data_IF_577562530351
#
_entry.id   IF_577562530351
#
_cell.length_a   1.000
_cell.length_b   1.000
_cell.length_c   1.000
_cell.angle_alpha   90.00
_cell.angle_beta   90.00
_cell.angle_gamma   90.00
#
_symmetry.space_group_name_H-M   'P 1'
#
loop_
_entity.id
_entity.type
_entity.pdbx_description
1 polymer ?
#
# COMPACT_ATOMS: atom_id res chain seq x y z
N UNK A 1 -4.87 9.08 -5.86
CA UNK A 1 -3.63 9.62 -6.81
C UNK A 1 -2.40 9.92 -5.75
N UNK A 2 -2.34 10.72 -4.46
CA UNK A 2 -1.43 11.18 -4.11
C UNK A 2 -1.18 9.95 -3.16
N UNK A 3 -1.98 9.65 -2.49
CA UNK A 3 -2.10 8.85 -1.40
C UNK A 3 -1.61 7.58 -1.86
N UNK A 4 -1.87 6.67 -3.00
CA UNK A 4 -1.17 6.04 -3.98
C UNK A 4 0.46 5.66 -3.88
N UNK A 5 0.36 7.26 -4.62
CA UNK A 5 2.15 7.50 -5.44
C UNK A 5 3.29 7.04 -3.73
N UNK A 6 2.24 7.75 -2.45
CA UNK A 6 2.97 8.08 -1.30
C UNK A 6 3.44 6.82 -0.66
N UNK A 7 1.93 5.94 -0.97
CA UNK A 7 2.39 4.17 -0.70
C UNK A 7 3.47 3.35 -1.38
N UNK A 8 3.62 4.03 -2.91
CA UNK A 8 4.45 3.30 -3.62
C UNK A 8 5.46 3.81 -3.17
N UNK A 9 6.17 4.96 -2.95
CA UNK A 9 7.43 5.24 -2.57
C UNK A 9 7.67 5.10 -1.27
N UNK A 10 6.39 4.87 0.00
CA UNK A 10 6.77 3.93 1.00
C UNK A 10 7.44 3.03 0.87
N UNK A 11 6.95 1.69 -0.18
CA UNK A 11 7.41 0.54 0.16
C UNK A 11 8.59 0.62 -1.07
N UNK A 12 8.88 1.14 -1.77
CA UNK A 12 10.30 1.56 -2.52
C UNK A 12 11.34 2.30 -1.52
N UNK A 13 11.42 3.03 -0.83
CA UNK A 13 12.44 3.99 0.11
C UNK A 13 12.25 3.55 1.74
N UNK A 14 11.33 3.37 2.22
CA UNK A 14 11.04 3.48 4.19
C UNK A 14 10.83 2.08 4.75
N UNK A 15 10.93 1.07 4.18
CA UNK A 15 10.90 -0.61 4.97
C UNK A 15 12.44 -1.22 4.86
N UNK A 16 12.45 -1.77 5.92
CA UNK A 16 13.65 -2.40 5.75
C UNK A 16 14.19 -3.62 4.49
N UNK A 17 12.68 -4.40 4.08
CA UNK A 17 12.83 -5.01 3.30
C UNK A 17 12.59 -3.97 1.53
N UNK A 18 12.53 -3.14 1.28
CA UNK A 18 12.92 -2.54 0.54
C UNK A 18 13.27 -3.01 -0.94
N UNK A 19 13.88 -3.22 -0.54
CA UNK A 19 15.57 -3.93 -1.37
C UNK A 19 15.05 -5.07 -2.21
N UNK A 20 13.97 -6.02 -1.54
CA UNK A 20 13.55 -6.95 -2.33
C UNK A 20 12.48 -6.44 -3.12
N UNK A 21 12.08 -5.44 -3.16
CA UNK A 21 11.08 -5.44 -4.36
C UNK A 21 11.48 -5.13 -5.67
N UNK A 22 11.25 -5.12 -6.82
CA UNK A 22 11.31 -4.64 -7.96
C UNK A 22 10.65 -4.12 -8.74
N UNK A 23 9.28 -4.62 -8.99
CA UNK A 23 8.17 -4.07 -9.31
C UNK A 23 7.10 -3.29 -8.36
N UNK A 24 6.14 -2.70 -9.03
CA UNK A 24 5.22 -2.00 -8.23
C UNK A 24 3.81 -1.93 -9.31
N UNK A 25 3.00 -2.99 -8.99
CA UNK A 25 2.31 -3.53 -9.68
C UNK A 25 0.88 -2.44 -9.48
N UNK A 26 0.20 -1.54 -10.07
CA UNK A 26 -0.75 -0.78 -9.97
C UNK A 26 -2.29 -1.06 -10.12
N UNK A 27 -3.07 -0.76 -8.98
CA UNK A 27 -4.25 -0.73 -9.42
C UNK A 27 -4.83 -2.31 -10.10
N UNK A 28 -4.50 -3.66 -9.79
CA UNK A 28 -4.04 -4.80 -10.21
C UNK A 28 -4.71 -5.90 -9.00
N UNK A 29 -3.64 -6.04 -8.17
CA UNK A 29 -4.20 -7.13 -6.62
C UNK A 29 -5.03 -5.99 -5.66
N UNK A 30 -4.55 -4.49 -5.52
CA UNK A 30 -4.89 -3.69 -4.85
C UNK A 30 -4.68 -2.23 -5.44
N UNK A 31 -4.69 -1.42 -4.61
CA UNK A 31 -4.26 0.48 -5.04
C UNK A 31 -2.94 0.21 -5.18
N UNK A 32 -1.76 -0.63 -4.67
CA UNK A 32 -0.39 -0.83 -4.65
C UNK A 32 -0.10 -1.91 -4.58
N UNK A 33 0.94 -2.97 -4.99
CA UNK A 33 1.27 -4.29 -4.88
C UNK A 33 3.02 -4.02 -5.12
N UNK A 34 3.80 -4.17 -3.95
CA UNK A 34 5.05 -4.47 -4.32
C UNK A 34 5.43 -6.30 -4.78
N UNK A 35 6.02 -6.24 -5.98
CA UNK A 35 6.50 -7.49 -5.88
C UNK A 35 8.38 -7.79 -5.97
N UNK A 36 9.17 -8.91 -5.93
CA UNK A 36 10.26 -9.19 -5.87
C UNK A 36 10.77 -9.07 -7.61
N UNK A 37 11.91 -8.92 -7.53
CA UNK A 37 12.40 -9.56 -9.26
C UNK A 37 11.97 -10.80 -9.72
N UNK A 38 12.06 -11.71 -9.08
CA UNK A 38 11.24 -12.97 -9.51
C UNK A 38 9.72 -13.30 -9.68
N UNK A 39 9.07 -11.93 -9.34
CA UNK A 39 7.75 -11.86 -9.30
C UNK A 39 6.42 -13.20 -8.92
N UNK A 40 7.43 -13.12 -7.73
CA UNK A 40 6.81 -14.50 -6.64
C UNK A 40 6.27 -13.97 -5.55
N UNK A 41 6.76 -12.92 -5.06
CA UNK A 41 6.22 -12.45 -3.54
C UNK A 41 5.65 -11.29 -3.72
N UNK A 42 4.59 -11.02 -2.69
CA UNK A 42 3.32 -10.02 -3.00
C UNK A 42 3.88 -9.35 -1.98
N UNK A 43 3.71 -7.44 -1.69
CA UNK A 43 4.10 -6.98 -1.01
C UNK A 43 2.20 -5.75 -0.92
N UNK A 44 1.59 -5.92 -0.39
CA UNK A 44 -0.14 -5.67 -0.27
C UNK A 44 -0.18 -4.80 0.36
N UNK A 45 -0.80 -3.66 -0.69
CA UNK A 45 -1.07 -2.08 0.10
C UNK A 45 -2.66 -1.34 -0.47
N UNK A 46 -3.02 -1.39 0.49
CA UNK A 46 -4.20 -0.62 0.48
C UNK A 46 -4.21 1.33 1.03
N UNK A 47 -4.50 1.75 -0.18
CA UNK A 47 -4.41 3.24 0.43
C UNK A 47 -5.69 4.38 0.92
N UNK A 48 -5.52 4.78 2.09
CA UNK A 48 -6.79 5.74 2.30
C UNK A 48 -6.29 7.14 2.93
N UNK A 49 -6.61 8.74 1.73
CA UNK A 49 -6.74 10.03 2.11
C UNK A 49 -6.97 10.70 3.18
N UNK A 50 -8.07 9.51 3.23
CA UNK A 50 -8.95 10.29 4.89
C UNK A 50 -7.58 10.78 5.95
N UNK A 51 -8.27 12.06 6.66
CA UNK A 51 -7.05 12.47 7.49
C UNK A 51 -7.68 12.36 8.57
N UNK A 52 -9.25 11.64 8.84
CA UNK A 52 -9.81 10.89 10.45
C UNK A 52 -10.65 10.12 10.35
N UNK A 53 -9.87 9.45 9.43
CA UNK A 53 -10.69 7.79 9.45
C UNK A 53 -11.04 7.16 10.45
N UNK A 54 -12.87 6.59 10.68
CA UNK A 54 -12.88 6.09 11.86
C UNK A 54 -12.39 4.60 11.88
N UNK A 55 -12.33 3.90 12.84
CA UNK A 55 -11.77 2.51 13.04
C UNK A 55 -12.66 1.82 12.02
N UNK A 56 -13.83 1.27 12.42
CA UNK A 56 -15.26 1.28 11.65
C UNK A 56 -15.04 1.18 9.81
N UNK A 57 -14.30 2.51 9.44
CA UNK A 57 -14.78 2.41 8.09
C UNK A 57 -13.15 2.00 7.70
N UNK A 58 -12.02 2.20 8.39
CA UNK A 58 -10.79 1.26 8.46
C UNK A 58 -10.77 -0.25 7.94
N UNK A 59 -11.78 -0.74 9.14
CA UNK A 59 -11.82 -2.20 9.00
C UNK A 59 -12.56 -2.56 7.68
N UNK A 60 -13.77 -1.54 7.29
CA UNK A 60 -14.13 -1.81 5.44
C UNK A 60 -13.11 -1.98 4.61
N UNK A 61 -11.96 -1.25 5.11
CA UNK A 61 -11.34 -0.74 3.64
C UNK A 61 -10.34 -1.96 3.86
N UNK A 62 -10.47 -2.92 4.68
CA UNK A 62 -9.39 -3.94 5.19
C UNK A 62 -9.49 -5.53 4.09
N UNK A 63 -10.94 -5.29 3.71
CA UNK A 63 -11.72 -5.95 2.94
C UNK A 63 -10.76 -6.65 1.44
N UNK A 64 -10.02 -5.72 1.12
CA UNK A 64 -9.46 -6.30 -0.27
C UNK A 64 -8.28 -6.74 -0.01
N UNK A 65 -7.50 -6.36 1.23
CA UNK A 65 -6.54 -7.05 1.34
C UNK A 65 -6.85 -8.42 2.37
N UNK A 66 -7.52 -8.54 2.95
CA UNK A 66 -8.31 -9.45 3.18
C UNK A 66 -8.30 -10.86 2.08
N UNK A 67 -9.06 -10.11 1.27
CA UNK A 67 -9.36 -11.05 0.16
C UNK A 67 -8.08 -11.25 -0.69
N UNK A 68 -7.18 -10.78 -0.61
CA UNK A 68 -5.91 -11.71 -0.84
C UNK A 68 -5.17 -12.28 0.27
N UNK A 69 -5.26 -12.31 1.64
CA UNK A 69 -5.04 -12.83 2.29
C UNK A 69 -5.24 -14.49 2.50
N UNK A 70 -6.72 -14.62 1.94
CA UNK A 70 -7.37 -15.88 2.15
C UNK A 70 -6.98 -16.60 0.05
N UNK A 71 -6.28 -15.75 -0.93
CA UNK A 71 -5.94 -16.51 -2.19
C UNK A 71 -4.76 -17.09 -1.93
N UNK A 72 -4.73 -17.96 -2.79
CA UNK A 72 -3.33 -18.72 -3.58
C UNK A 72 -1.75 -17.84 -3.86
N UNK A 73 -2.18 -16.89 -3.73
CA UNK A 73 -0.89 -16.19 -4.20
C UNK A 73 0.09 -15.88 -3.01
N UNK A 74 1.40 -15.81 -3.65
CA UNK A 74 2.03 -15.16 -1.87
C UNK A 74 2.26 -14.08 -1.82
N UNK A 75 1.17 -13.78 -1.28
CA UNK A 75 1.23 -12.42 0.14
C UNK A 75 2.27 -12.44 0.85
N UNK A 76 2.90 -11.61 1.15
CA UNK A 76 3.97 -11.61 2.25
C UNK A 76 4.01 -10.77 3.21
N UNK A 77 3.34 -9.50 3.06
CA UNK A 77 2.90 -8.46 3.77
C UNK A 77 1.33 -7.83 3.56
N UNK A 78 1.20 -6.91 4.41
CA UNK A 78 -0.24 -6.51 4.37
C UNK A 78 -0.34 -5.27 5.42
N UNK A 79 -0.57 -4.21 4.40
CA UNK A 79 -0.60 -2.79 4.61
C UNK A 79 -1.65 -1.68 4.87
N UNK A 80 -1.97 -1.32 5.13
CA UNK A 80 -2.99 0.01 5.24
C UNK A 80 -2.29 0.83 5.45
N UNK A 81 -2.37 1.85 4.66
CA UNK A 81 -1.94 3.17 4.46
C UNK A 81 -2.80 4.34 4.17
N UNK A 82 -2.71 4.74 5.38
CA UNK A 82 -3.80 5.88 5.83
C UNK A 82 -3.33 7.32 5.70
N UNK A 83 -3.89 8.29 5.05
CA UNK A 83 -3.95 9.53 5.92
C UNK A 83 -4.14 10.28 7.00
N UNK A 84 -4.68 9.53 7.92
CA UNK A 84 -4.79 10.08 9.28
C UNK A 84 -5.74 9.02 9.75
N UNK A 85 -5.84 9.08 10.98
CA UNK A 85 -6.83 8.44 12.01
C UNK A 85 -7.08 9.15 13.34
N UNK A 86 -8.49 8.70 13.86
CA UNK A 86 -9.10 9.51 15.03
C UNK A 86 -7.66 9.41 16.18
N UNK A 87 -7.72 10.13 17.17
CA UNK A 87 -7.34 10.78 18.41
C UNK A 87 -6.88 9.61 19.49
N UNK A 88 -8.48 8.78 19.03
CA UNK A 88 -8.66 7.11 19.67
C UNK A 88 -8.54 6.32 19.46
N UNK A 89 -7.38 5.98 18.24
CA UNK A 89 -7.35 4.91 17.25
C UNK A 89 -6.07 4.65 18.12
N UNK A 90 -5.35 5.18 18.16
CA UNK A 90 -3.59 4.22 18.68
C UNK A 90 -3.48 4.53 20.29
N UNK A 91 -2.59 3.67 21.08
CA UNK A 91 -2.63 3.77 22.24
C UNK A 91 -1.43 4.43 22.93
N UNK A 92 -0.52 4.94 21.48
CA UNK A 92 0.94 5.15 21.45
C UNK A 92 1.02 6.05 19.94
N UNK A 93 0.44 7.53 20.22
CA UNK A 93 -0.15 8.44 18.73
C UNK A 93 1.51 9.04 18.27
N UNK A 94 2.26 8.40 18.47
CA UNK A 94 3.91 8.76 18.46
C UNK A 94 4.35 7.66 16.82
N UNK A 95 4.01 6.44 17.56
CA UNK A 95 4.04 5.95 16.24
C UNK A 95 3.22 5.71 14.72
N UNK A 96 4.10 5.70 13.75
CA UNK A 96 3.46 6.18 12.24
C UNK A 96 3.08 5.07 11.60
N UNK A 97 4.26 3.87 12.36
CA UNK A 97 4.11 2.63 11.67
C UNK A 97 4.14 1.66 12.62
N UNK A 98 3.08 0.95 12.77
CA UNK A 98 2.29 0.13 13.80
C UNK A 98 1.29 -1.15 13.52
N UNK A 99 1.46 -2.32 14.10
CA UNK A 99 0.87 -3.37 13.97
C UNK A 99 -0.63 -3.15 14.95
N UNK A 100 -1.75 -4.20 15.60
CA UNK A 100 -3.08 -3.82 16.20
C UNK A 100 -2.62 -3.84 17.49
N UNK A 101 -1.73 -4.11 18.01
CA UNK A 101 -0.87 -3.94 19.13
C UNK A 101 -1.09 -2.55 20.00
N UNK A 102 -0.96 -1.52 18.72
CA UNK A 102 -1.07 -0.62 18.90
C UNK A 102 -2.37 0.42 18.85
N UNK A 103 -3.59 -0.45 18.47
CA UNK A 103 -4.73 -0.15 18.06
C UNK A 103 -5.26 -0.47 19.68
N UNK A 104 -6.18 0.50 20.41
CA UNK A 104 -6.83 0.84 21.18
C UNK A 104 -8.37 -0.60 21.07
N UNK A 105 -8.67 -0.89 22.35
CA UNK A 105 -9.14 -2.28 22.31
C UNK A 105 -10.81 -1.57 21.34
N UNK A 106 -11.39 -0.55 22.02
CA UNK A 106 -12.25 -0.05 21.51
C UNK A 106 -12.45 0.24 19.69
N UNK A 107 -11.03 0.52 19.50
CA UNK A 107 -11.08 0.42 17.95
C UNK A 107 -10.47 -0.50 17.31
N UNK A 108 -10.35 -1.40 17.91
CA UNK A 108 -10.00 -3.06 17.29
C UNK A 108 -11.68 -3.86 17.32
N UNK A 109 -12.01 -3.10 18.31
CA UNK A 109 -13.67 -3.77 18.01
C UNK A 109 -14.53 -3.61 16.66
N UNK A 110 -14.02 -2.15 16.55
CA UNK A 110 -14.88 -1.32 15.35
C UNK A 110 -14.15 -1.98 13.71
N UNK A 111 -12.67 -2.10 13.97
CA UNK A 111 -12.12 -2.70 12.98
C UNK A 111 -12.45 -4.22 12.29
N UNK A 112 -12.69 -4.75 13.53
CA UNK A 112 -13.54 -6.64 13.35
C UNK A 112 -15.02 -6.31 12.64
N UNK A 113 -15.81 -5.54 13.38
CA UNK A 113 -17.16 -5.34 12.66
C UNK A 113 -16.93 -4.65 11.62
N UNK A 114 -16.54 -3.69 11.09
CA UNK A 114 -16.23 -3.33 10.03
C UNK A 114 -15.57 -4.04 8.69
N UNK A 115 -14.84 -4.65 8.84
CA UNK A 115 -13.99 -6.06 8.34
C UNK A 115 -15.44 -7.10 8.03
N UNK A 116 -15.89 -7.49 8.95
CA UNK A 116 -17.15 -8.90 9.18
C UNK A 116 -18.47 -8.25 7.68
N UNK A 117 -18.91 -6.71 8.34
CA UNK A 117 -19.89 -6.42 7.90
C UNK A 117 -19.38 -5.96 6.20
N UNK A 118 -18.23 -5.57 5.78
CA UNK A 118 -18.22 -5.59 4.36
C UNK A 118 -17.89 -6.96 3.80
N UNK A 119 -17.35 -7.95 4.48
CA UNK A 119 -17.03 -9.71 4.25
C UNK A 119 -18.21 -9.88 3.45
N UNK A 120 -19.31 -9.82 3.86
CA UNK A 120 -20.89 -10.30 4.44
C UNK A 120 -21.53 -9.42 2.87
N UNK A 121 -21.50 -8.48 2.31
CA UNK A 121 -21.26 -7.66 0.87
C UNK A 121 -20.55 -7.97 -0.13
N UNK A 122 -19.33 -8.79 0.08
CA UNK A 122 -18.64 -8.86 -0.97
C UNK A 122 -18.95 -10.52 -1.99
N UNK A 123 -18.89 -10.65 -2.84
CA UNK A 123 -19.71 -11.92 -4.06
C UNK A 123 -18.19 -13.09 -3.45
N UNK A 124 -17.15 -12.25 -3.93
CA UNK A 124 -15.88 -12.92 -3.66
C UNK A 124 -15.27 -13.60 -2.42
N UNK A 125 -16.01 -12.92 -1.32
CA UNK A 125 -15.61 -13.97 0.18
C UNK A 125 -16.62 -14.62 0.81
N UNK A 126 -15.89 -16.12 0.42
CA UNK A 126 -17.15 -16.92 0.63
C UNK A 126 -17.71 -16.90 2.29
N UNK A 127 -18.80 -17.34 2.67
CA UNK A 127 -18.95 -17.48 4.15
C UNK A 127 -17.79 -18.06 4.82
N UNK A 128 -17.61 -19.53 4.47
CA UNK A 128 -16.47 -19.82 5.52
C UNK A 128 -15.79 -19.20 5.89
N UNK A 129 -14.98 -18.07 5.11
CA UNK A 129 -14.05 -17.28 4.95
C UNK A 129 -14.30 -15.85 5.95
N UNK A 130 -15.42 -15.61 6.29
CA UNK A 130 -16.19 -14.75 7.52
C UNK A 130 -16.35 -15.62 9.01
N UNK A 131 -14.26 -15.83 8.84
CA UNK A 131 -14.37 -16.67 10.46
C UNK A 131 -13.48 -15.75 11.30
N UNK A 132 -14.40 -15.70 12.67
CA UNK A 132 -13.74 -15.06 13.70
C UNK A 132 -11.94 -15.16 13.95
N UNK A 133 -11.35 -16.70 14.11
CA UNK A 133 -10.32 -16.55 13.76
C UNK A 133 -9.62 -16.64 12.98
N UNK A 134 -10.02 -16.75 11.57
CA UNK A 134 -9.41 -16.53 10.13
C UNK A 134 -9.29 -15.04 10.26
N UNK A 135 -9.96 -14.37 10.47
CA UNK A 135 -10.13 -12.91 10.54
C UNK A 135 -8.78 -12.17 12.07
N UNK A 136 -9.24 -12.70 13.14
CA UNK A 136 -8.21 -12.53 13.85
C UNK A 136 -7.14 -12.86 13.54
N UNK A 137 -6.36 -14.01 13.06
CA UNK A 137 -4.98 -14.39 12.76
C UNK A 137 -4.89 -13.51 11.25
N UNK A 138 -5.82 -13.12 10.37
CA UNK A 138 -5.56 -12.27 9.21
C UNK A 138 -5.00 -10.34 10.07
N UNK A 139 -5.83 -10.38 10.88
CA UNK A 139 -5.60 -8.84 11.47
C UNK A 139 -4.60 -8.67 12.17
N UNK A 140 -3.64 -9.68 12.75
CA UNK A 140 -2.40 -9.77 13.66
C UNK A 140 -1.09 -9.54 12.25
N UNK A 141 -1.27 -9.86 11.64
CA UNK A 141 -0.89 -9.38 10.50
C UNK A 141 -0.37 -8.65 9.46
N UNK A 142 -1.49 -7.61 9.53
CA UNK A 142 -1.86 -6.24 9.16
C UNK A 142 -0.41 -4.66 9.55
N UNK A 143 0.05 -4.55 8.62
CA UNK A 143 0.80 -3.41 9.26
C UNK A 143 0.04 -1.97 8.82
N UNK A 144 -0.47 -1.34 10.02
CA UNK A 144 -1.02 0.16 9.24
C UNK A 144 0.31 1.42 9.67
N UNK A 145 0.04 1.94 8.65
CA UNK A 145 0.95 3.41 7.93
C UNK A 145 0.34 4.04 8.09
N UNK A 146 0.51 5.65 8.98
CA UNK A 146 -0.16 6.66 9.02
C UNK A 146 1.22 7.68 7.82
N UNK A 147 0.57 8.22 6.87
CA UNK A 147 1.31 8.86 6.25
C UNK A 147 1.26 10.37 6.81
N UNK A 148 2.43 11.13 7.45
CA UNK A 148 3.27 11.83 8.24
C UNK A 148 3.86 12.79 7.21
N UNK A 149 4.10 12.32 5.98
CA UNK A 149 5.26 12.90 4.93
C UNK A 149 4.99 13.97 4.22
N UNK A 150 4.87 14.80 3.51
CA UNK A 150 5.19 15.33 2.34
C UNK A 150 5.32 14.62 1.04
N UNK A 151 5.06 15.04 -0.24
CA UNK A 151 5.24 14.30 -1.15
C UNK A 151 6.85 14.49 -1.95
N UNK A 152 7.63 15.63 -0.89
CA UNK A 152 8.44 16.11 -1.05
C UNK A 152 9.58 14.96 -0.30
N UNK A 153 9.46 14.87 0.67
CA UNK A 153 10.36 13.93 1.38
C UNK A 153 10.31 12.47 1.20
N UNK A 154 9.47 12.21 -0.06
CA UNK A 154 9.47 10.77 -0.51
C UNK A 154 10.42 10.66 -1.83
N UNK A 155 10.28 11.94 -2.46
CA UNK A 155 11.59 12.20 -3.36
C UNK A 155 12.86 12.56 -2.45
N UNK A 156 12.95 13.33 -1.75
CA UNK A 156 13.74 13.42 -0.70
C UNK A 156 15.07 12.16 -0.49
N UNK A 157 14.05 11.01 -0.07
CA UNK A 157 14.59 9.75 0.29
C UNK A 157 15.63 8.59 -0.91
N UNK A 158 14.68 9.26 -1.81
CA UNK A 158 15.69 8.46 -2.87
C UNK A 158 16.83 9.03 -3.23
N UNK A 159 17.20 10.71 -3.80
CA UNK A 159 18.07 10.80 -3.23
C UNK A 159 19.15 11.22 -2.00
N UNK A 160 18.63 11.11 -1.03
CA UNK A 160 19.52 10.83 0.13
C UNK A 160 21.04 10.34 0.28
N UNK A 161 20.79 9.33 -0.22
CA UNK A 161 22.50 8.61 -1.06
C UNK A 161 23.20 9.80 -1.63
N UNK A 162 22.76 10.68 -1.94
CA UNK A 162 24.17 11.53 -3.05
C UNK A 162 23.80 12.94 -2.66
N UNK A 163 24.81 13.42 -1.39
CA UNK A 163 24.17 14.58 -0.33
C UNK A 163 25.09 15.62 -1.80
N UNK A 164 25.78 15.35 -2.51
CA UNK A 164 25.92 16.72 -3.25
C UNK A 164 24.73 17.28 -3.85
N UNK A 165 23.81 16.48 -3.87
CA UNK A 165 22.80 17.40 -4.86
C UNK A 165 21.53 17.90 -3.98
N UNK A 166 21.32 19.05 -3.67
CA UNK A 166 19.96 19.80 -2.75
C UNK A 166 18.98 20.26 -3.90
N UNK A 167 17.80 19.23 -4.36
CA UNK A 167 16.95 20.49 -5.38
C UNK A 167 16.16 21.13 -3.98
N UNK A 168 15.67 21.86 -4.78
CA UNK A 168 14.42 22.53 -3.99
C UNK A 168 13.29 21.53 -3.98
N UNK A 169 12.22 22.27 -2.96
CA UNK A 169 11.22 21.89 -2.88
C UNK A 169 10.14 21.49 -4.03
N UNK A 170 10.26 22.75 -4.38
CA UNK A 170 9.45 23.20 -6.12
C UNK A 170 10.17 22.00 -6.83
N UNK A 171 11.55 21.55 -7.54
CA UNK A 171 11.84 20.59 -8.09
C UNK A 171 11.42 19.07 -7.20
N UNK A 172 11.38 18.69 -6.33
CA UNK A 172 11.31 17.80 -5.92
C UNK A 172 9.54 17.33 -5.76
N UNK A 173 8.84 17.98 -5.66
CA UNK A 173 7.21 17.99 -6.12
C UNK A 173 7.08 18.19 -7.46
N UNK A 174 7.83 18.32 -8.17
CA UNK A 174 7.18 18.33 -9.95
C UNK A 174 7.61 16.99 -10.07
N UNK A 175 9.09 16.96 -9.43
CA UNK A 175 9.15 14.72 -9.79
C UNK A 175 8.14 14.15 -9.03
N UNK A 176 7.84 14.33 -7.84
CA UNK A 176 6.65 13.68 -7.63
C UNK A 176 5.11 12.86 -8.52
N UNK A 177 5.00 14.67 -9.09
CA UNK A 177 4.09 14.76 -10.04
C UNK A 177 4.29 13.70 -11.06
N UNK A 178 5.46 13.72 -11.40
CA UNK A 178 5.63 13.06 -13.19
C UNK A 178 5.46 11.75 -12.52
N UNK A 179 6.34 11.06 -11.53
CA UNK A 179 5.72 9.60 -10.75
C UNK A 179 4.28 9.40 -10.76
N UNK A 180 3.74 9.94 -10.27
CA UNK A 180 2.37 10.24 -9.71
C UNK A 180 1.93 10.08 -10.96
N UNK A 181 1.85 10.89 -12.61
CA UNK A 181 1.50 10.82 -13.67
C UNK A 181 2.11 9.17 -14.47
N UNK A 182 2.79 8.96 -14.55
CA UNK A 182 3.37 7.87 -14.98
C UNK A 182 2.63 6.51 -14.29
N UNK A 183 2.54 6.40 -12.98
CA UNK A 183 1.79 5.86 -12.62
C UNK A 183 0.14 5.77 -13.14
N UNK A 184 -0.75 6.82 -12.97
CA UNK A 184 -1.60 6.91 -13.44
C UNK A 184 -2.19 6.47 -14.82
N UNK A 185 -0.98 6.51 -15.87
CA UNK A 185 -0.63 5.84 -17.34
C UNK A 185 -0.69 4.33 -16.82
N UNK A 186 -0.04 3.94 -16.00
CA UNK A 186 -0.56 1.99 -16.12
C UNK A 186 -1.79 1.83 -16.07
N UNK A 187 -2.87 2.43 -15.11
CA UNK A 187 -4.52 2.03 -14.90
C UNK A 187 -5.22 2.01 -16.17
N UNK A 188 -4.39 2.80 -17.38
CA UNK A 188 -5.09 2.65 -18.94
C UNK A 188 -5.54 1.02 -19.23
N UNK A 189 -4.42 -0.04 -19.00
CA UNK A 189 -4.90 -1.26 -19.20
C UNK A 189 -6.23 -1.92 -18.81
N UNK A 190 -6.96 -2.24 -19.70
CA UNK A 190 -8.25 -3.17 -19.60
C UNK A 190 -7.64 -4.34 -18.55
N UNK A 191 -8.21 -4.80 -16.95
CA UNK A 191 -7.97 -5.61 -16.21
C UNK A 191 -9.10 -6.57 -15.79
N UNK A 192 -10.07 -5.89 -16.08
CA UNK A 192 -11.73 -6.48 -15.25
C UNK A 192 -12.00 -7.54 -15.98
N UNK A 193 -11.97 -8.79 -14.93
CA UNK A 193 -12.44 -10.03 -15.01
C UNK A 193 -11.18 -10.85 -15.29
N UNK A 194 -9.91 -9.95 -15.46
CA UNK A 194 -9.21 -11.66 -15.05
C UNK A 194 -8.59 -11.95 -14.08
N UNK A 195 -8.32 -13.16 -14.63
CA UNK A 195 -8.14 -14.39 -13.51
C UNK A 195 -6.51 -14.61 -13.94
N UNK A 196 -5.98 -14.85 -12.69
CA UNK A 196 -4.45 -15.02 -12.94
C UNK A 196 -4.07 -16.39 -11.59
N UNK A 197 -3.74 -17.25 -12.12
CA UNK A 197 -3.03 -18.31 -11.27
C UNK A 197 -1.65 -18.59 -10.38
N UNK A 198 -0.96 -17.44 -11.03
CA UNK A 198 0.15 -16.98 -10.89
C UNK A 198 0.71 -15.42 -10.39
N UNK A 199 1.54 -15.24 -9.37
CA UNK A 199 2.05 -13.55 -9.71
C UNK A 199 2.48 -12.82 -10.84
N UNK A 200 3.13 -13.28 -11.19
CA UNK A 200 3.77 -13.10 -12.85
C UNK A 200 3.17 -13.24 -14.14
N UNK A 201 2.66 -13.36 -13.74
CA UNK A 201 0.91 -13.46 -15.27
C UNK A 201 0.44 -11.78 -14.78
N UNK A 202 0.38 -11.09 -13.78
CA UNK A 202 0.33 -9.57 -13.90
C UNK A 202 1.26 -9.05 -14.98
N UNK A 203 2.29 -9.03 -15.46
CA UNK A 203 3.26 -8.29 -16.12
C UNK A 203 3.18 -8.12 -17.48
N UNK A 204 2.24 -9.46 -18.08
CA UNK A 204 2.44 -8.57 -19.61
C UNK A 204 1.25 -7.41 -19.55
N UNK A 205 0.47 -7.18 -18.97
CA UNK A 205 -0.74 -6.54 -18.67
C UNK A 205 -0.10 -5.14 -18.69
N UNK A 206 1.31 -4.59 -18.36
CA UNK A 206 1.94 -3.57 -18.39
C UNK A 206 1.82 -2.82 -17.15
N UNK A 207 0.79 -2.93 -16.35
CA UNK A 207 0.07 -2.33 -15.23
C UNK A 207 0.96 -1.98 -14.00
N UNK A 208 2.74 -2.08 -14.24
CA UNK A 208 3.84 -1.64 -12.90
C UNK A 208 4.49 -0.35 -13.52
N UNK A 209 5.27 -0.18 -12.25
CA UNK A 209 6.31 0.60 -12.58
C UNK A 209 7.72 -0.16 -11.90
N UNK A 210 8.69 0.20 -12.80
CA UNK A 210 10.31 -0.77 -12.02
C UNK A 210 10.78 0.16 -10.98
N UNK A 211 11.55 -0.05 -9.66
CA UNK A 211 12.48 0.55 -9.12
C UNK A 211 13.80 1.02 -9.54
N UNK A 212 13.70 0.49 -10.88
CA UNK A 212 15.05 1.50 -11.90
C UNK A 212 14.23 2.51 -12.56
N UNK A 213 12.86 2.37 -13.43
CA UNK A 213 12.37 3.39 -13.88
C UNK A 213 12.52 4.42 -13.12
N UNK A 214 11.50 4.22 -11.89
CA UNK A 214 11.60 5.28 -10.52
C UNK A 214 13.07 5.93 -10.56
N UNK A 215 14.21 5.46 -10.28
CA UNK A 215 15.07 5.67 -9.94
C UNK A 215 15.64 6.76 -11.33
N UNK A 216 15.65 6.03 -12.43
CA UNK A 216 15.88 6.94 -13.69
C UNK A 216 15.02 7.80 -13.91
N UNK A 217 14.27 8.63 -13.52
CA UNK A 217 13.51 9.66 -13.95
C UNK A 217 13.54 10.69 -12.92
N UNK A 218 14.01 10.06 -11.03
CA UNK A 218 14.42 10.94 -10.62
C UNK A 218 15.95 11.44 -10.73
N UNK A 219 16.98 11.00 -11.19
CA UNK A 219 18.21 10.97 -11.61
C UNK A 219 18.42 11.88 -12.97
N UNK A 220 17.63 11.71 -13.69
CA UNK A 220 17.00 12.67 -15.13
C UNK A 220 16.98 13.69 -15.38
N UNK A 221 16.32 14.10 -13.79
CA UNK A 221 15.87 15.37 -13.56
C UNK A 221 16.01 16.24 -12.78
N UNK A 222 17.19 15.84 -11.74
CA UNK A 222 18.32 16.27 -11.01
C UNK A 222 19.68 16.40 -11.70
N UNK A 223 19.99 15.91 -12.59
CA UNK A 223 21.55 15.91 -12.82
C UNK A 223 20.53 17.02 -14.22
#
# INVERSE_FOLDING_TARGET
ADSETKALLYLMNYREDSTKMHFFVVDFFNDITGMDSAARKLWDVQSKASKTGSAKTIGRELVTLYKNYVSDLQFVEYIIFLGGVSNTFRKDPTQSVFTINNVNDSALKSIKAGLVDECKKKEYISASEIDGGKIASFLNVVWFVIDDKKPEDYIRKIIEKHPAIIPSDTDLLSIFNEIRNKQSEKKNTLVEGVIIDNADEVLPYGRHLTTNEIRLLVIQRIL
#
